data_IF_687185877914
#
_entry.id   IF_687185877914
#
_cell.length_a   1.000
_cell.length_b   1.000
_cell.length_c   1.000
_cell.angle_alpha   90.00
_cell.angle_beta   90.00
_cell.angle_gamma   90.00
#
_symmetry.space_group_name_H-M   'P 1'
#
loop_
_entity.id
_entity.type
_entity.pdbx_description
1 polymer ?
#
# COMPACT_ATOMS: atom_id res chain seq x y z
N UNK A 1 -6.11 -25.00 12.20
CA UNK A 1 -4.73 -24.71 11.98
C UNK A 1 -4.99 -22.88 11.88
N UNK A 2 -4.48 -22.40 12.91
CA UNK A 2 -4.30 -20.85 13.06
C UNK A 2 -3.01 -20.48 11.62
N UNK A 3 -3.26 -19.97 11.36
CA UNK A 3 -1.90 -19.23 10.25
C UNK A 3 -0.77 -18.70 10.89
N UNK A 4 0.44 -18.67 10.46
CA UNK A 4 1.89 -18.29 10.89
C UNK A 4 1.79 -16.86 10.27
N UNK A 5 2.27 -15.93 11.27
CA UNK A 5 2.57 -14.37 10.75
C UNK A 5 3.28 -14.40 9.42
N UNK A 6 4.08 -15.55 9.23
CA UNK A 6 5.06 -15.38 8.18
C UNK A 6 4.21 -15.80 6.74
N UNK A 7 3.11 -16.74 7.11
CA UNK A 7 1.75 -16.86 6.24
C UNK A 7 1.35 -15.93 5.10
N UNK A 8 0.79 -14.75 6.70
CA UNK A 8 0.10 -14.25 6.25
C UNK A 8 0.93 -12.86 5.70
N UNK A 9 1.93 -12.64 6.36
CA UNK A 9 3.02 -11.46 5.24
C UNK A 9 3.26 -11.94 3.99
N UNK A 10 3.10 -13.08 3.46
CA UNK A 10 3.56 -13.40 2.48
C UNK A 10 2.35 -13.29 1.70
N UNK A 11 1.44 -13.32 2.03
CA UNK A 11 -0.27 -13.12 1.48
C UNK A 11 -0.06 -11.65 0.85
N UNK A 12 0.27 -10.92 2.30
CA UNK A 12 0.28 -8.90 1.70
C UNK A 12 0.82 -8.84 0.84
N UNK A 13 2.53 -9.58 0.37
CA UNK A 13 3.04 -9.43 -0.49
C UNK A 13 2.98 -9.82 -1.53
N UNK A 14 1.91 -10.80 -1.76
CA UNK A 14 1.08 -11.41 -2.88
C UNK A 14 0.27 -10.21 -3.39
N UNK A 15 -0.47 -9.65 -2.16
CA UNK A 15 -1.55 -8.99 -2.69
C UNK A 15 -1.17 -7.35 -2.76
N UNK A 16 -0.36 -6.96 -2.49
CA UNK A 16 0.40 -5.80 -2.94
C UNK A 16 0.43 -4.84 -3.33
N UNK A 17 0.57 -4.66 -4.74
CA UNK A 17 0.07 -4.50 -5.67
C UNK A 17 -1.50 -4.01 -5.89
N UNK A 18 -2.56 -4.68 -5.57
CA UNK A 18 -4.25 -4.84 -4.78
C UNK A 18 -4.61 -3.64 -3.74
N UNK A 19 -3.70 -3.79 -3.21
CA UNK A 19 -3.36 -2.73 -1.78
C UNK A 19 -3.12 -1.41 -2.57
N UNK A 20 -2.14 -1.46 -2.87
CA UNK A 20 -1.96 0.04 -3.74
C UNK A 20 -2.68 0.66 -4.86
N UNK A 21 -3.11 -0.04 -5.86
CA UNK A 21 -4.85 0.47 -6.35
C UNK A 21 -5.88 0.65 -5.54
N UNK A 22 -5.81 0.02 -4.31
CA UNK A 22 -7.00 0.27 -3.37
C UNK A 22 -7.20 1.79 -2.76
N UNK A 23 -5.63 1.39 -1.97
CA UNK A 23 -5.80 2.67 -1.64
C UNK A 23 -5.63 4.05 -2.50
N UNK A 24 -5.09 3.82 -3.53
CA UNK A 24 -4.70 5.11 -4.06
C UNK A 24 -6.25 5.62 -5.01
N UNK A 25 -6.92 4.74 -5.10
CA UNK A 25 -8.43 4.87 -5.68
C UNK A 25 -9.48 5.23 -4.38
N UNK A 26 -9.25 5.02 -3.05
CA UNK A 26 -9.47 6.00 -2.09
C UNK A 26 -9.18 6.92 -1.53
N UNK A 27 -7.99 7.23 -1.87
CA UNK A 27 -7.10 8.74 -2.18
C UNK A 27 -8.13 9.68 -2.86
N UNK A 28 -8.04 9.07 -4.54
CA UNK A 28 -9.05 10.10 -5.45
C UNK A 28 -10.50 10.12 -4.70
N UNK A 29 -11.18 9.66 -4.38
CA UNK A 29 -12.75 9.59 -3.56
C UNK A 29 -12.39 10.25 -2.63
N UNK A 30 -11.40 10.24 -1.50
CA UNK A 30 -11.74 11.07 -0.25
C UNK A 30 -11.06 12.39 -0.50
N UNK A 31 -10.22 12.50 -1.04
CA UNK A 31 -9.29 13.51 -1.15
C UNK A 31 -9.18 14.45 -2.08
N UNK A 32 -10.05 14.88 -2.47
CA UNK A 32 -10.67 15.86 -4.46
C UNK A 32 -8.72 16.17 -4.56
N UNK A 33 -8.35 17.53 -3.36
CA UNK A 33 -7.05 17.89 -3.94
C UNK A 33 -5.73 16.67 -4.73
N UNK A 34 -6.01 15.47 -4.26
CA UNK A 34 -5.16 14.69 -5.16
C UNK A 34 -5.57 14.51 -6.47
N UNK A 35 -6.78 14.26 -6.67
CA UNK A 35 -6.89 14.28 -8.26
C UNK A 35 -7.08 15.16 -9.22
N UNK A 36 -6.78 16.79 -8.41
CA UNK A 36 -6.13 17.81 -9.09
C UNK A 36 -5.04 18.22 -9.30
N UNK A 37 -4.02 17.21 -8.92
CA UNK A 37 -2.57 17.12 -9.13
C UNK A 37 -2.19 16.98 -10.01
N UNK A 38 -0.87 17.52 -10.97
CA UNK A 38 -0.14 17.27 -12.00
C UNK A 38 0.14 15.64 -11.72
N UNK A 39 0.09 15.41 -12.80
CA UNK A 39 0.44 13.38 -13.27
C UNK A 39 1.53 13.12 -12.39
N UNK A 40 2.67 14.31 -12.34
CA UNK A 40 3.94 13.66 -12.05
C UNK A 40 4.32 13.78 -10.66
N UNK A 41 3.20 14.91 -9.85
CA UNK A 41 2.94 14.98 -8.56
C UNK A 41 1.83 13.52 -7.74
N UNK A 42 1.15 13.36 -9.01
CA UNK A 42 0.02 11.98 -8.53
C UNK A 42 1.44 10.82 -8.48
N UNK A 43 1.68 10.58 -9.31
CA UNK A 43 2.63 9.50 -9.38
C UNK A 43 3.77 9.52 -8.10
N UNK A 44 4.35 10.91 -7.66
CA UNK A 44 5.18 10.74 -6.12
C UNK A 44 3.97 10.12 -5.31
N UNK A 45 3.17 10.62 -4.64
CA UNK A 45 1.88 9.80 -4.07
C UNK A 45 1.74 8.15 -4.38
N UNK A 46 2.04 8.06 -5.34
CA UNK A 46 1.56 6.31 -5.88
C UNK A 46 3.11 5.80 -5.07
N UNK A 47 4.12 5.91 -5.24
CA UNK A 47 5.29 5.75 -4.96
C UNK A 47 5.22 5.80 -3.18
N UNK A 48 5.26 6.40 -3.00
CA UNK A 48 4.51 6.76 -1.50
C UNK A 48 3.95 5.66 -0.38
N UNK A 49 2.48 5.42 -1.45
CA UNK A 49 1.76 4.17 -0.78
C UNK A 49 2.55 3.21 -1.05
N UNK A 50 3.34 2.74 -2.45
CA UNK A 50 3.94 1.63 -2.40
C UNK A 50 4.73 1.44 -1.33
N UNK A 51 6.17 2.26 -0.96
CA UNK A 51 6.77 2.10 -0.31
C UNK A 51 6.15 2.21 1.18
N UNK A 52 4.97 2.62 1.54
CA UNK A 52 4.88 2.62 2.48
C UNK A 52 3.98 0.94 3.07
N UNK A 53 3.27 0.47 1.72
CA UNK A 53 2.70 -0.87 2.32
C UNK A 53 4.30 -1.89 2.01
N UNK A 54 5.11 -1.85 1.39
CA UNK A 54 5.99 -2.48 1.62
C UNK A 54 6.72 -2.48 2.85
N UNK A 55 7.21 -1.62 3.31
CA UNK A 55 7.49 -1.66 4.78
C UNK A 55 6.03 -1.91 6.27
N UNK A 56 4.86 -1.63 5.74
CA UNK A 56 4.29 -2.10 6.80
C UNK A 56 4.20 -3.91 6.45
N UNK A 57 4.38 -4.12 5.52
CA UNK A 57 4.42 -5.81 5.51
C UNK A 57 5.76 -6.46 6.06
N UNK A 58 6.82 -5.52 5.42
CA UNK A 58 8.41 -5.92 6.15
C UNK A 58 8.10 -6.10 7.80
N UNK A 59 7.92 -4.87 8.52
CA UNK A 59 7.63 -4.85 10.04
C UNK A 59 6.50 -6.15 10.22
N UNK A 60 5.15 -6.38 9.33
CA UNK A 60 4.36 -7.02 10.00
C UNK A 60 5.08 -8.57 10.10
N UNK A 61 6.43 -9.11 9.41
CA UNK A 61 7.20 -9.71 8.90
C UNK A 61 7.59 -10.09 10.07
N UNK A 62 8.03 -9.09 10.62
CA UNK A 62 9.41 -9.00 11.51
C UNK A 62 9.29 -7.90 12.94
N UNK A 63 8.09 -8.00 13.70
CA UNK A 63 7.93 -6.49 14.62
C UNK A 63 8.95 -6.62 15.72
N UNK A 64 9.82 -6.20 15.71
CA UNK A 64 11.48 -6.31 16.48
C UNK A 64 11.65 -4.72 16.55
#
# INVERSE_FOLDING_TARGET
MTRSRAQIAQRLTRSSGALSTAALSRMDTDMPWVAELPAEDRSFIGLTVQAGIRSFIDWYRHPE
#
